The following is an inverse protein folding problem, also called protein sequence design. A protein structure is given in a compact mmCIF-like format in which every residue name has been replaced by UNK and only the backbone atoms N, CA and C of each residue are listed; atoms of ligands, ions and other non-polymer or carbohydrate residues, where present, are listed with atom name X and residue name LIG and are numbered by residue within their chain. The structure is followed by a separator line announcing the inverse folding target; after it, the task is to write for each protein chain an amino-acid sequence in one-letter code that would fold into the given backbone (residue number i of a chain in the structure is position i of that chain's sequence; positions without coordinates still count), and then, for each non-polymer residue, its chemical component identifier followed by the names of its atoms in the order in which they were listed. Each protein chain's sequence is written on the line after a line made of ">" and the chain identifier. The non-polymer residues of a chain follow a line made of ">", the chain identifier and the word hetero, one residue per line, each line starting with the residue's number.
data_IF_813091597359
#
_entry.id   IF_813091597359
#
_cell.length_a   1.000
_cell.length_b   1.000
_cell.length_c   1.000
_cell.angle_alpha   90.00
_cell.angle_beta   90.00
_cell.angle_gamma   90.00
#
_symmetry.space_group_name_H-M   'P 1'
#
loop_
_entity.id
_entity.type
_entity.pdbx_description
1 polymer ?
#
# COMPACT_ATOMS: atom_id res chain seq x y z
N UNK A 1 65.50 24.91 -32.60
CA UNK A 1 63.86 25.12 -33.51
C UNK A 1 62.84 23.88 -33.28
N UNK A 2 61.66 24.17 -32.84
CA UNK A 2 61.73 23.50 -31.95
C UNK A 2 60.63 22.13 -31.80
N UNK A 3 60.04 22.40 -30.30
CA UNK A 3 59.28 21.21 -29.80
C UNK A 3 59.46 20.00 -29.98
N UNK A 4 58.96 18.83 -28.71
CA UNK A 4 57.84 19.45 -27.61
C UNK A 4 58.10 17.80 -26.34
N UNK A 5 58.43 18.40 -25.66
CA UNK A 5 58.25 17.74 -24.52
C UNK A 5 56.85 16.88 -23.98
N UNK A 6 56.76 15.75 -23.94
CA UNK A 6 55.53 14.31 -23.60
C UNK A 6 56.04 13.92 -22.23
N UNK A 7 55.45 14.35 -21.31
CA UNK A 7 55.26 13.73 -20.09
C UNK A 7 54.99 11.97 -20.05
N UNK A 8 56.11 11.29 -19.28
CA UNK A 8 55.47 10.08 -18.83
C UNK A 8 54.37 10.37 -18.13
N UNK A 9 53.32 9.38 -18.00
CA UNK A 9 52.25 9.02 -16.76
C UNK A 9 52.33 7.63 -16.48
N UNK A 10 52.09 6.95 -15.94
CA UNK A 10 51.85 5.26 -15.63
C UNK A 10 50.48 4.95 -16.06
N UNK A 11 51.10 4.22 -17.36
CA UNK A 11 49.60 3.44 -17.40
C UNK A 11 49.06 1.98 -16.71
N UNK A 12 47.96 2.60 -16.09
CA UNK A 12 47.20 2.12 -15.29
C UNK A 12 46.78 0.73 -15.99
N UNK A 13 47.27 -0.37 -16.27
CA UNK A 13 46.63 -1.37 -16.35
C UNK A 13 45.05 -1.64 -15.34
N UNK A 14 43.91 -1.77 -15.90
CA UNK A 14 43.06 -2.16 -15.75
C UNK A 14 42.70 -3.44 -16.17
N UNK A 15 43.07 -4.39 -14.91
CA UNK A 15 42.53 -5.49 -14.55
C UNK A 15 41.27 -6.13 -14.80
N UNK A 16 40.53 -6.09 -15.53
CA UNK A 16 39.31 -6.63 -15.70
C UNK A 16 39.48 -8.11 -15.16
N UNK A 17 38.89 -8.27 -14.34
CA UNK A 17 38.60 -9.85 -13.62
C UNK A 17 37.59 -10.09 -14.47
N UNK A 18 37.88 -10.71 -15.12
CA UNK A 18 36.91 -12.19 -16.12
C UNK A 18 36.75 -13.06 -15.39
N UNK A 19 35.25 -12.86 -14.27
CA UNK A 19 34.87 -13.94 -13.26
C UNK A 19 34.63 -14.94 -14.02
N UNK A 20 35.53 -15.90 -14.53
CA UNK A 20 34.99 -16.83 -15.50
C UNK A 20 33.96 -17.83 -14.90
N UNK A 21 32.43 -17.56 -15.40
CA UNK A 21 31.76 -18.54 -15.20
C UNK A 21 32.03 -20.04 -15.27
N UNK A 22 32.61 -20.57 -14.38
CA UNK A 22 32.76 -21.86 -14.05
C UNK A 22 31.30 -22.43 -14.23
N UNK A 23 30.76 -23.37 -15.11
CA UNK A 23 28.99 -23.53 -15.14
C UNK A 23 28.42 -24.19 -13.82
N UNK A 24 28.13 -23.82 -13.38
CA UNK A 24 27.45 -24.71 -12.12
C UNK A 24 26.37 -25.91 -12.55
N UNK A 25 26.53 -26.86 -12.59
CA UNK A 25 25.52 -27.90 -13.16
C UNK A 25 24.19 -27.86 -12.66
N UNK A 26 24.32 -27.61 -11.21
CA UNK A 26 23.11 -27.12 -10.96
C UNK A 26 22.60 -25.77 -9.62
N UNK A 27 21.19 -25.77 -9.65
CA UNK A 27 21.04 -24.07 -9.45
C UNK A 27 21.33 -24.09 -7.60
N UNK A 28 21.63 -22.42 -7.29
CA UNK A 28 22.28 -23.04 -5.96
C UNK A 28 20.50 -22.62 -5.46
N UNK A 29 20.77 -23.47 -4.27
CA UNK A 29 19.46 -23.64 -3.50
C UNK A 29 19.30 -22.79 -2.23
N UNK A 30 18.08 -21.66 -2.53
CA UNK A 30 17.84 -20.59 -1.76
C UNK A 30 17.32 -20.56 -0.34
N UNK A 31 17.88 -20.91 0.74
CA UNK A 31 17.76 -20.68 2.14
C UNK A 31 16.53 -19.94 2.19
N UNK A 32 15.33 -19.66 2.70
CA UNK A 32 14.54 -18.72 2.96
C UNK A 32 14.56 -18.97 4.59
N UNK A 33 14.96 -20.16 5.24
CA UNK A 33 15.33 -20.00 6.40
C UNK A 33 16.58 -19.21 7.17
N UNK A 34 17.38 -19.49 6.42
CA UNK A 34 18.90 -18.97 6.59
C UNK A 34 18.25 -17.37 6.53
N UNK A 35 18.08 -17.10 5.64
CA UNK A 35 17.39 -15.21 5.38
C UNK A 35 16.32 -14.62 6.49
N UNK A 36 15.49 -15.76 6.45
CA UNK A 36 14.50 -15.36 7.62
C UNK A 36 15.07 -15.44 9.02
N UNK A 37 16.57 -16.10 9.26
CA UNK A 37 16.96 -15.51 10.65
C UNK A 37 17.83 -14.24 10.72
N UNK A 38 18.63 -14.23 9.24
CA UNK A 38 19.38 -13.15 9.84
C UNK A 38 18.07 -11.33 9.74
N UNK A 39 17.12 -11.67 9.13
CA UNK A 39 15.62 -10.88 9.34
C UNK A 39 15.42 -11.10 10.76
N UNK A 40 14.92 -11.65 11.14
CA UNK A 40 14.74 -11.78 12.87
C UNK A 40 15.41 -11.61 13.85
N UNK A 41 17.25 -11.55 13.39
CA UNK A 41 18.08 -10.77 14.05
C UNK A 41 18.10 -9.51 14.18
N UNK A 42 17.80 -9.14 12.97
CA UNK A 42 18.05 -7.65 12.75
C UNK A 42 16.67 -6.83 13.43
N UNK A 43 15.91 -7.97 13.29
CA UNK A 43 14.32 -7.22 13.92
C UNK A 43 14.10 -6.95 15.63
N UNK A 44 15.03 -8.38 16.12
CA UNK A 44 15.30 -8.57 17.52
C UNK A 44 16.28 -7.28 17.92
N UNK A 45 17.22 -6.85 17.07
CA UNK A 45 17.96 -5.90 17.82
C UNK A 45 17.07 -4.84 17.51
N UNK A 46 16.52 -4.45 16.32
CA UNK A 46 15.63 -3.22 16.50
C UNK A 46 14.45 -2.82 17.48
N UNK A 47 13.78 -4.13 18.09
CA UNK A 47 12.89 -4.50 18.81
C UNK A 47 13.41 -3.95 20.43
N UNK A 48 14.53 -5.02 20.65
CA UNK A 48 15.58 -3.97 21.96
C UNK A 48 16.30 -2.50 22.11
N UNK A 49 16.25 -2.43 21.26
CA UNK A 49 16.99 -0.50 20.65
C UNK A 49 15.04 0.18 20.93
N UNK A 50 14.37 0.37 20.74
CA UNK A 50 13.21 0.83 20.24
C UNK A 50 12.74 0.87 21.94
N UNK A 51 12.35 -0.40 22.64
CA UNK A 51 12.15 -0.60 23.90
C UNK A 51 13.34 -0.03 24.58
N UNK A 52 14.38 -0.24 24.58
CA UNK A 52 15.73 0.86 25.32
C UNK A 52 15.75 2.34 25.35
N UNK A 53 15.12 2.78 24.24
CA UNK A 53 14.97 3.79 24.11
C UNK A 53 13.29 4.83 24.85
N UNK A 54 13.06 3.40 25.76
CA UNK A 54 11.99 4.07 26.69
C UNK A 54 10.42 3.58 25.99
N UNK A 55 10.56 3.24 24.79
CA UNK A 55 8.76 3.21 24.17
C UNK A 55 8.57 1.95 25.02
N UNK A 56 7.29 1.35 24.53
CA UNK A 56 6.29 0.34 24.82
C UNK A 56 6.83 -0.64 24.23
N UNK A 57 7.09 -1.92 24.00
CA UNK A 57 7.40 -3.32 23.12
C UNK A 57 5.93 -3.36 22.64
N UNK A 58 6.58 -3.44 20.97
CA UNK A 58 5.59 -3.74 20.47
C UNK A 58 4.63 -5.09 20.34
N UNK A 59 2.80 -5.05 20.19
CA UNK A 59 2.24 -6.04 20.58
C UNK A 59 1.81 -6.44 18.65
N UNK A 60 1.59 -7.57 18.95
CA UNK A 60 0.75 -8.54 18.03
C UNK A 60 -0.13 -9.49 18.06
N UNK A 61 -1.41 -9.11 18.05
CA UNK A 61 -2.53 -9.69 17.84
C UNK A 61 -3.14 -10.52 16.65
N UNK A 62 -3.09 -11.49 17.01
CA UNK A 62 -3.67 -12.63 15.98
C UNK A 62 -5.10 -13.06 16.08
N UNK A 63 -5.87 -13.00 15.62
CA UNK A 63 -7.56 -13.59 15.51
C UNK A 63 -7.18 -14.82 14.86
N UNK A 64 -7.61 -15.97 15.39
CA UNK A 64 -7.95 -17.27 14.60
C UNK A 64 -9.50 -17.62 14.38
N UNK A 65 -10.04 -17.96 13.53
CA UNK A 65 -11.65 -18.12 13.40
C UNK A 65 -11.24 -19.61 13.02
N UNK A 66 -12.17 -20.55 14.12
CA UNK A 66 -12.26 -22.33 13.59
C UNK A 66 -10.82 -22.78 13.82
N UNK A 67 -11.03 -23.97 13.79
CA UNK A 67 -9.93 -25.03 13.94
C UNK A 67 -9.33 -25.68 12.81
N UNK A 68 -9.29 -24.74 11.31
CA UNK A 68 -8.02 -25.66 10.49
C UNK A 68 -6.45 -25.89 11.14
N UNK A 69 -6.06 -26.84 11.05
CA UNK A 69 -4.88 -27.61 11.53
C UNK A 69 -3.64 -26.43 10.74
N UNK A 70 -4.00 -26.19 9.45
CA UNK A 70 -2.86 -25.46 8.86
C UNK A 70 -2.76 -24.45 9.50
N UNK A 71 -4.11 -23.69 9.70
CA UNK A 71 -4.01 -22.11 9.91
C UNK A 71 -3.66 -21.83 11.56
N UNK A 72 -3.90 -23.26 12.41
CA UNK A 72 -2.87 -23.33 14.16
C UNK A 72 -1.77 -23.72 14.09
N UNK A 73 -1.18 -24.16 13.24
CA UNK A 73 0.41 -24.50 12.78
C UNK A 73 0.92 -22.89 12.40
N UNK A 74 0.46 -21.92 11.28
CA UNK A 74 1.04 -20.45 10.65
C UNK A 74 0.71 -19.79 11.78
N UNK A 75 -0.12 -20.06 12.87
CA UNK A 75 0.03 -19.15 14.21
C UNK A 75 0.56 -19.30 14.82
N UNK A 76 0.72 -20.36 15.62
CA UNK A 76 1.81 -21.16 16.29
C UNK A 76 3.57 -20.69 15.89
N UNK A 77 3.40 -20.84 14.47
CA UNK A 77 4.88 -20.07 13.94
C UNK A 77 5.30 -18.44 13.80
N UNK A 78 3.86 -17.82 14.11
CA UNK A 78 4.14 -16.50 13.78
C UNK A 78 4.16 -15.99 15.35
N UNK A 79 3.57 -16.51 16.53
CA UNK A 79 3.43 -15.87 17.84
C UNK A 79 4.62 -16.92 18.07
N UNK A 80 5.49 -17.70 18.17
CA UNK A 80 6.88 -17.98 18.24
C UNK A 80 8.25 -17.32 17.84
N UNK A 81 7.64 -16.65 16.23
CA UNK A 81 9.08 -15.80 16.23
C UNK A 81 8.52 -14.08 16.75
N UNK A 82 7.41 -13.98 17.28
CA UNK A 82 7.36 -13.21 17.67
C UNK A 82 8.13 -13.02 19.10
N UNK A 83 7.69 -13.81 19.59
CA UNK A 83 8.53 -14.31 21.26
C UNK A 83 9.75 -14.12 21.00
N UNK A 84 10.75 -14.59 19.74
CA UNK A 84 12.16 -15.11 19.63
C UNK A 84 12.56 -13.56 19.20
N UNK A 85 12.00 -12.29 18.83
CA UNK A 85 12.20 -11.19 18.24
C UNK A 85 11.82 -9.97 19.73
N UNK A 86 11.67 -10.35 20.99
CA UNK A 86 11.33 -9.86 21.46
C UNK A 86 9.40 -9.00 21.35
N UNK A 87 8.95 -8.92 20.33
CA UNK A 87 7.44 -8.97 20.45
C UNK A 87 6.61 -9.70 21.15
N UNK A 88 5.52 -9.01 21.86
CA UNK A 88 4.54 -9.36 22.30
C UNK A 88 3.41 -10.14 21.47
N UNK A 89 3.05 -11.41 21.79
CA UNK A 89 1.85 -11.36 20.98
C UNK A 89 0.53 -12.28 22.02
N UNK A 90 -0.71 -12.32 21.14
CA UNK A 90 -1.75 -13.11 22.00
C UNK A 90 -2.46 -13.80 20.67
N UNK A 91 -2.80 -15.07 20.60
CA UNK A 91 -3.69 -15.48 19.86
C UNK A 91 -5.15 -15.68 20.34
N UNK A 92 -6.15 -14.87 19.59
CA UNK A 92 -8.03 -15.07 20.34
C UNK A 92 -8.31 -15.86 19.58
N UNK A 93 -8.59 -16.62 19.53
CA UNK A 93 -9.31 -17.99 19.68
C UNK A 93 -10.98 -17.83 19.31
N UNK A 94 -11.69 -18.29 18.23
CA UNK A 94 -13.06 -17.71 17.96
C UNK A 94 -13.89 -18.80 17.18
N UNK A 95 -14.54 -19.30 17.78
CA UNK A 95 -15.31 -20.71 16.85
C UNK A 95 -15.86 -20.18 15.38
N UNK A 96 -16.19 -21.40 14.88
CA UNK A 96 -16.28 -21.49 13.22
C UNK A 96 -17.77 -20.37 13.44
N UNK A 97 -18.27 -21.13 14.37
CA UNK A 97 -19.88 -20.34 14.20
C UNK A 97 -19.78 -18.93 14.62
N UNK A 98 -18.83 -17.68 14.86
CA UNK A 98 -18.84 -16.35 15.52
C UNK A 98 -19.44 -15.94 13.93
N UNK A 99 -20.31 -15.09 14.37
CA UNK A 99 -20.50 -14.27 12.74
C UNK A 99 -19.87 -12.92 12.87
N UNK A 100 -20.37 -12.43 11.39
CA UNK A 100 -19.37 -11.32 11.11
C UNK A 100 -19.45 -10.00 11.71
N UNK A 101 -20.93 -9.73 12.42
CA UNK A 101 -20.53 -8.78 13.06
C UNK A 101 -19.74 -9.28 14.53
N UNK A 102 -19.69 -10.12 15.12
CA UNK A 102 -19.03 -10.21 16.54
C UNK A 102 -17.14 -10.05 15.78
N UNK A 103 -17.30 -10.72 14.95
CA UNK A 103 -16.22 -10.39 14.20
C UNK A 103 -15.61 -9.13 13.76
N UNK A 104 -15.74 -8.13 13.54
CA UNK A 104 -15.68 -6.61 13.19
C UNK A 104 -16.10 -6.08 14.43
N UNK A 105 -16.83 -6.26 15.60
CA UNK A 105 -16.66 -6.01 17.05
C UNK A 105 -15.07 -6.43 17.46
N UNK A 106 -14.81 -6.81 17.50
CA UNK A 106 -13.59 -7.82 17.90
C UNK A 106 -12.58 -7.30 17.52
N UNK A 107 -12.34 -6.94 16.01
CA UNK A 107 -11.52 -6.03 15.34
C UNK A 107 -11.39 -4.46 15.59
N UNK A 108 -12.74 -3.86 15.91
CA UNK A 108 -12.93 -2.93 16.29
C UNK A 108 -12.60 -2.16 17.89
N UNK A 109 -12.60 -3.31 18.57
CA UNK A 109 -12.11 -3.22 19.95
C UNK A 109 -10.51 -3.13 19.63
N UNK A 110 -9.61 -4.08 19.33
CA UNK A 110 -7.88 -4.10 19.09
C UNK A 110 -7.72 -3.18 18.04
N UNK A 111 -8.23 -2.81 17.13
CA UNK A 111 -8.29 -1.29 16.31
C UNK A 111 -7.91 -0.40 17.72
N UNK A 112 -8.84 0.07 18.52
CA UNK A 112 -9.01 1.08 19.97
C UNK A 112 -7.93 0.60 20.62
N UNK A 113 -7.77 -0.27 20.94
CA UNK A 113 -6.26 -0.47 22.05
C UNK A 113 -5.22 -0.12 21.26
N UNK A 114 -4.68 0.49 22.58
CA UNK A 114 -3.26 1.43 21.93
C UNK A 114 -2.32 0.41 22.34
N UNK A 115 -2.72 -0.70 23.38
CA UNK A 115 -1.55 -1.61 23.21
C UNK A 115 -1.20 -2.78 22.27
N UNK A 116 -1.73 -2.48 21.25
CA UNK A 116 -2.25 -3.73 19.82
C UNK A 116 -1.42 -3.07 18.49
N UNK A 117 -0.40 -2.74 18.62
CA UNK A 117 0.45 -2.35 17.14
C UNK A 117 0.34 -2.83 16.00
N UNK A 118 0.01 -4.56 16.20
CA UNK A 118 -0.36 -5.22 14.78
C UNK A 118 -1.72 -5.84 14.90
N UNK A 119 -2.21 -5.81 14.21
CA UNK A 119 -3.56 -6.62 14.08
C UNK A 119 -3.51 -7.15 12.52
N UNK A 120 -3.50 -9.13 12.78
CA UNK A 120 -4.00 -9.46 11.75
C UNK A 120 -4.90 -10.81 12.09
N UNK A 121 -6.00 -11.04 11.23
CA UNK A 121 -6.67 -11.72 11.11
C UNK A 121 -6.51 -13.16 10.22
N UNK A 122 -6.84 -14.72 10.59
CA UNK A 122 -6.12 -15.79 10.21
C UNK A 122 -6.46 -15.79 8.98
N UNK A 123 -6.36 -16.01 7.41
CA UNK A 123 -7.28 -16.86 6.71
C UNK A 123 -6.96 -18.13 6.34
N UNK A 124 -7.60 -18.94 5.81
CA UNK A 124 -9.38 -18.35 4.87
C UNK A 124 -10.34 -18.62 5.89
N UNK A 125 -10.73 -17.64 6.55
CA UNK A 125 -12.31 -17.60 7.02
C UNK A 125 -13.22 -18.35 6.95
N UNK A 126 -14.60 -18.89 7.76
CA UNK A 126 -15.48 -19.58 7.07
C UNK A 126 -16.23 -18.92 5.94
N UNK A 127 -16.90 -19.77 5.23
CA UNK A 127 -17.53 -19.42 3.82
C UNK A 127 -18.70 -18.17 4.42
N UNK A 128 -19.04 -18.13 5.45
CA UNK A 128 -20.16 -17.39 5.74
C UNK A 128 -19.69 -16.05 6.24
N UNK A 129 -18.68 -15.92 6.36
CA UNK A 129 -17.78 -14.82 6.44
C UNK A 129 -17.39 -13.65 5.68
N UNK A 130 -17.36 -12.83 4.87
CA UNK A 130 -16.80 -11.57 4.05
C UNK A 130 -15.52 -11.69 4.28
N UNK A 131 -14.15 -12.44 3.85
CA UNK A 131 -13.03 -11.68 3.85
C UNK A 131 -12.60 -10.86 3.71
N UNK A 132 -12.76 -9.82 2.48
CA UNK A 132 -12.71 -8.26 1.93
C UNK A 132 -13.22 -7.51 3.41
N UNK A 133 -14.63 -7.78 3.78
CA UNK A 133 -15.18 -6.80 5.02
C UNK A 133 -14.22 -6.60 6.06
N UNK A 134 -14.18 -7.77 6.35
CA UNK A 134 -12.96 -8.11 7.84
C UNK A 134 -11.34 -7.46 7.75
N UNK A 135 -10.94 -7.67 6.21
CA UNK A 135 -9.60 -7.17 5.87
C UNK A 135 -9.45 -5.88 5.87
N UNK A 136 -10.60 -4.87 5.54
CA UNK A 136 -10.89 -3.88 5.71
C UNK A 136 -11.56 -3.00 6.45
N UNK A 137 -11.68 -3.94 7.87
CA UNK A 137 -12.25 -3.42 9.35
C UNK A 137 -10.64 -3.05 9.75
N UNK A 138 -9.79 -3.70 9.59
CA UNK A 138 -8.40 -3.75 10.29
C UNK A 138 -8.05 -2.47 9.73
N UNK A 139 -7.36 -1.71 11.06
CA UNK A 139 -6.86 -0.43 10.85
C UNK A 139 -5.75 -0.31 10.24
N UNK A 140 -5.52 0.26 8.91
CA UNK A 140 -4.52 0.58 8.20
C UNK A 140 -3.08 0.59 8.75
N UNK A 141 -3.58 1.21 9.88
CA UNK A 141 -1.65 1.47 10.73
C UNK A 141 -1.42 0.02 11.50
N UNK A 142 -2.63 -0.56 11.50
CA UNK A 142 -2.17 -1.60 12.63
C UNK A 142 -2.22 -2.68 11.32
N UNK A 143 -2.33 -2.52 10.17
CA UNK A 143 -2.75 -3.96 9.35
C UNK A 143 -1.10 -4.57 9.01
N UNK A 144 -0.80 -5.78 10.00
CA UNK A 144 0.41 -5.89 9.48
C UNK A 144 0.72 -6.94 8.53
N UNK A 145 -0.35 -7.24 7.77
CA UNK A 145 -0.65 -8.80 6.46
C UNK A 145 -0.74 -7.64 5.37
N UNK A 146 -1.41 -6.29 5.55
CA UNK A 146 -0.58 -5.33 4.37
C UNK A 146 -1.93 -5.75 3.41
N UNK A 147 -2.86 -6.36 3.94
CA UNK A 147 -4.54 -6.57 2.55
C UNK A 147 -5.33 -5.43 3.12
N UNK A 148 -5.57 -4.48 3.86
CA UNK A 148 -6.43 -3.34 4.13
C UNK A 148 -6.25 -2.60 2.62
N UNK A 149 -7.49 -1.98 2.16
CA UNK A 149 -7.91 -1.68 1.11
C UNK A 149 -6.59 -0.46 0.98
N UNK A 150 -6.66 0.60 1.42
CA UNK A 150 -5.52 1.88 1.67
C UNK A 150 -4.18 1.22 1.54
N UNK A 151 -3.83 0.07 2.31
CA UNK A 151 -2.67 -0.45 2.12
C UNK A 151 -2.65 -1.24 1.06
N UNK A 152 -3.16 -1.59 -0.42
CA UNK A 152 -3.05 -2.28 -1.23
C UNK A 152 -2.77 -1.00 -2.60
N UNK A 153 -3.62 -0.10 -2.20
CA UNK A 153 -3.74 1.24 -2.47
C UNK A 153 -2.81 1.80 -2.97
N UNK A 154 -2.17 2.01 -1.59
CA UNK A 154 -0.66 2.74 -1.25
C UNK A 154 0.27 1.97 -2.18
N UNK A 155 0.66 0.41 -1.83
CA UNK A 155 1.53 -0.54 -2.46
C UNK A 155 1.12 -0.61 -4.04
N UNK A 156 0.01 -0.23 -4.41
CA UNK A 156 -0.53 -0.01 -6.32
C UNK A 156 0.16 1.32 -6.45
N UNK A 157 0.65 2.29 -5.96
CA UNK A 157 0.82 3.76 -6.23
C UNK A 157 2.34 4.11 -5.61
N UNK A 158 2.76 3.15 -5.60
CA UNK A 158 4.38 3.35 -5.23
C UNK A 158 4.57 4.17 -4.22
N UNK A 159 3.76 3.89 -2.59
CA UNK A 159 3.81 4.55 -1.89
C UNK A 159 3.96 4.27 -0.67
N UNK A 160 4.35 4.80 0.55
CA UNK A 160 4.86 4.05 1.66
C UNK A 160 3.49 2.97 2.29
N UNK A 161 3.79 1.43 2.18
CA UNK A 161 2.72 0.61 3.19
C UNK A 161 3.15 -0.22 3.66
N UNK A 162 2.51 -0.79 4.64
CA UNK A 162 2.55 -2.03 5.11
C UNK A 162 2.17 -3.10 3.94
N UNK A 163 3.35 -3.61 2.91
CA UNK A 163 3.69 -4.32 2.67
C UNK A 163 3.09 -5.75 2.78
N UNK A 164 2.00 -6.82 1.88
CA UNK A 164 1.95 -7.97 2.12
C UNK A 164 3.34 -8.97 2.41
N UNK A 165 3.04 -9.68 3.47
CA UNK A 165 4.44 -10.37 4.15
C UNK A 165 4.66 -11.73 3.41
N UNK A 166 4.00 -12.18 2.73
CA UNK A 166 4.63 -13.26 1.31
C UNK A 166 5.27 -11.92 0.49
N UNK A 167 4.56 -11.19 -0.19
CA UNK A 167 4.92 -10.89 -1.37
C UNK A 167 6.55 -10.07 -0.68
N UNK A 168 6.56 -9.38 -0.12
CA UNK A 168 7.44 -8.89 1.20
C UNK A 168 8.81 -9.66 0.92
N UNK A 169 8.37 -10.84 1.58
CA UNK A 169 9.41 -11.91 1.54
C UNK A 169 9.98 -12.40 0.27
N UNK A 170 9.52 -12.73 -0.69
CA UNK A 170 9.48 -12.96 -2.25
C UNK A 170 10.66 -12.09 -2.02
N UNK A 171 10.32 -10.78 -2.41
CA UNK A 171 11.39 -9.33 -2.69
C UNK A 171 12.75 -9.70 -2.00
N UNK A 172 12.80 -9.64 -0.72
CA UNK A 172 13.77 -9.79 0.05
C UNK A 172 14.60 -10.89 -0.38
N UNK A 173 14.00 -12.05 -0.60
CA UNK A 173 14.49 -13.41 -1.09
C UNK A 173 15.80 -12.77 -2.67
N UNK A 174 14.95 -12.11 -3.49
CA UNK A 174 15.42 -11.96 -4.75
C UNK A 174 16.57 -10.63 -4.68
N UNK A 175 16.09 -9.62 -3.62
CA UNK A 175 17.71 -8.63 -3.23
C UNK A 175 18.45 -9.10 -2.29
N UNK A 176 18.46 -10.37 -1.31
CA UNK A 176 19.62 -10.33 -0.28
C UNK A 176 20.32 -11.65 -1.18
N UNK A 177 20.26 -12.42 -1.95
CA UNK A 177 20.53 -13.15 -3.39
C UNK A 177 20.98 -13.08 -4.03
N UNK A 178 21.16 -11.09 -4.36
CA UNK A 178 21.52 -10.16 -5.09
C UNK A 178 21.23 -10.90 -6.58
N UNK A 179 19.86 -11.11 -6.89
CA UNK A 179 19.71 -11.53 -8.21
C UNK A 179 19.00 -10.12 -8.67
N UNK A 180 19.73 -10.00 -10.07
CA UNK A 180 19.20 -8.29 -10.96
C UNK A 180 17.61 -8.42 -10.98
N UNK A 181 16.66 -7.14 -10.89
CA UNK A 181 15.43 -7.03 -11.19
C UNK A 181 15.52 -5.92 -12.64
N UNK A 182 16.22 -4.92 -11.96
CA UNK A 182 16.13 -3.79 -13.14
C UNK A 182 15.97 -4.28 -14.67
N UNK A 183 15.02 -4.17 -15.71
CA UNK A 183 14.97 -4.46 -17.12
C UNK A 183 15.23 -6.50 -17.51
N UNK A 184 14.77 -7.35 -16.54
CA UNK A 184 14.73 -8.66 -16.27
C UNK A 184 13.24 -8.88 -17.09
N UNK A 185 13.06 -9.90 -17.62
CA UNK A 185 11.52 -10.25 -17.64
C UNK A 185 11.33 -11.34 -16.65
N UNK A 186 10.23 -10.98 -16.03
CA UNK A 186 9.78 -11.98 -14.68
C UNK A 186 8.20 -12.52 -15.03
N UNK A 187 7.85 -13.32 -14.64
CA UNK A 187 6.39 -14.18 -14.76
C UNK A 187 6.30 -14.35 -13.79
N UNK A 188 4.82 -14.12 -12.99
CA UNK A 188 4.29 -14.41 -11.96
C UNK A 188 2.99 -15.06 -11.94
N UNK A 189 3.21 -16.63 -12.06
CA UNK A 189 2.10 -17.37 -12.10
C UNK A 189 0.98 -17.59 -10.64
N UNK A 190 -0.05 -16.68 -10.97
CA UNK A 190 -0.96 -16.19 -10.01
C UNK A 190 -1.09 -15.03 -9.90
N UNK A 191 -2.62 -14.72 -9.55
CA UNK A 191 -3.16 -13.80 -9.47
C UNK A 191 -3.98 -13.16 -8.24
N UNK A 192 -3.96 -14.11 -7.36
CA UNK A 192 -4.56 -14.00 -5.87
C UNK A 192 -4.18 -12.56 -5.10
N UNK A 193 -4.88 -11.82 -4.33
CA UNK A 193 -4.76 -10.48 -4.07
C UNK A 193 -3.60 -10.29 -2.82
N UNK A 194 -3.59 -11.14 -2.38
CA UNK A 194 -2.28 -11.46 -1.26
C UNK A 194 -0.85 -11.89 -1.02
N UNK A 195 -1.13 -12.26 -2.95
CA UNK A 195 0.24 -12.87 -3.16
C UNK A 195 0.70 -12.32 -4.20
N UNK A 196 -0.19 -12.94 -5.38
CA UNK A 196 0.63 -13.49 -7.03
C UNK A 196 0.20 -11.41 -7.68
N UNK A 197 -0.73 -10.63 -7.14
CA UNK A 197 -0.91 -9.27 -7.94
C UNK A 197 0.14 -8.51 -6.76
N UNK A 198 0.65 -8.40 -5.39
CA UNK A 198 1.48 -7.52 -5.13
C UNK A 198 3.00 -8.43 -5.60
N UNK A 199 2.97 -9.14 -5.70
CA UNK A 199 4.66 -9.65 -6.31
C UNK A 199 4.69 -9.28 -7.93
N UNK A 200 3.91 -9.00 -8.42
CA UNK A 200 3.90 -8.56 -9.44
C UNK A 200 4.04 -6.81 -9.31
N UNK A 201 3.26 -6.32 -8.39
CA UNK A 201 3.64 -5.05 -8.47
C UNK A 201 4.33 -4.03 -7.80
N UNK A 202 5.36 -5.32 -6.65
CA UNK A 202 6.88 -4.73 -6.34
C UNK A 202 7.57 -4.94 -7.22
N UNK A 203 7.83 -5.62 -8.45
CA UNK A 203 8.68 -6.40 -8.99
C UNK A 203 8.45 -5.36 -10.58
N UNK A 204 7.90 -4.66 -11.05
CA UNK A 204 7.50 -3.68 -11.73
C UNK A 204 7.61 -2.46 -12.00
N UNK A 205 7.53 -1.99 -10.90
CA UNK A 205 7.48 -0.78 -10.72
C UNK A 205 8.64 -0.01 -10.58
N UNK A 206 8.75 1.14 -10.41
CA UNK A 206 9.71 2.00 -10.63
C UNK A 206 10.71 1.82 -9.58
N UNK A 207 12.16 1.89 -9.30
CA UNK A 207 13.11 1.80 -8.67
C UNK A 207 13.36 3.19 -7.81
N UNK A 208 12.65 3.97 -8.12
CA UNK A 208 12.93 5.74 -8.14
C UNK A 208 11.77 6.14 -7.22
N UNK A 209 10.76 5.85 -6.94
CA UNK A 209 9.45 6.08 -6.67
C UNK A 209 9.74 5.89 -4.91
N UNK A 210 8.70 6.57 -4.23
CA UNK A 210 8.89 6.49 -2.88
C UNK A 210 9.26 4.97 -1.96
N UNK A 211 8.18 4.55 -2.44
CA UNK A 211 8.60 2.83 -1.92
C UNK A 211 9.26 2.19 -3.72
N UNK A 212 10.74 2.24 -3.20
CA UNK A 212 11.29 1.81 -4.60
C UNK A 212 10.67 0.22 -5.22
N UNK A 213 10.50 0.58 -6.48
CA UNK A 213 10.20 -0.95 -6.97
C UNK A 213 11.59 -2.32 -7.97
N UNK A 214 11.23 -2.63 -8.59
CA UNK A 214 11.93 -3.41 -8.82
C UNK A 214 12.91 -3.44 -10.52
N UNK A 215 11.97 -2.33 -11.24
CA UNK A 215 11.67 -2.60 -12.80
C UNK A 215 11.95 -3.52 -13.81
N UNK A 216 11.02 -4.54 -13.37
CA UNK A 216 10.77 -5.60 -14.31
C UNK A 216 10.16 -5.17 -15.35
N UNK A 217 10.29 -5.90 -16.39
CA UNK A 217 9.16 -6.44 -17.11
C UNK A 217 8.44 -7.57 -16.99
N UNK A 218 6.98 -7.68 -15.96
CA UNK A 218 6.39 -8.43 -15.59
C UNK A 218 5.06 -8.71 -16.36
N UNK A 219 4.92 -10.18 -16.51
CA UNK A 219 4.07 -11.21 -17.27
C UNK A 219 3.12 -11.72 -16.00
N UNK A 220 1.35 -11.67 -15.42
CA UNK A 220 0.99 -12.46 -15.13
C UNK A 220 0.12 -13.47 -15.15
N UNK A 221 0.08 -14.84 -14.97
CA UNK A 221 -0.23 -16.14 -15.57
C UNK A 221 -1.70 -15.50 -14.51
N UNK A 222 -2.34 -16.94 -15.09
CA UNK A 222 -3.79 -17.32 -13.92
C UNK A 222 -4.36 -18.66 -14.44
N UNK A 223 -5.21 -19.25 -13.56
CA UNK A 223 -5.87 -20.50 -14.17
C UNK A 223 -6.60 -20.45 -15.38
N UNK A 224 -6.35 -19.34 -16.31
CA UNK A 224 -7.10 -19.35 -17.46
C UNK A 224 -6.16 -19.02 -18.69
N UNK A 225 -5.04 -18.91 -18.76
CA UNK A 225 -3.56 -19.10 -19.15
C UNK A 225 -2.98 -20.27 -19.47
N UNK A 226 -3.61 -20.71 -20.70
CA UNK A 226 -3.00 -21.84 -21.46
C UNK A 226 -1.81 -22.38 -21.11
N UNK A 227 -1.55 -23.55 -21.23
CA UNK A 227 -0.16 -24.29 -20.31
C UNK A 227 0.77 -23.82 -21.68
N UNK A 228 0.69 -24.04 -22.50
CA UNK A 228 1.70 -23.63 -23.53
C UNK A 228 1.78 -21.99 -23.78
N UNK A 229 0.92 -21.20 -23.20
CA UNK A 229 1.03 -19.75 -23.19
C UNK A 229 2.07 -18.99 -22.33
N UNK A 230 1.53 -19.96 -21.08
CA UNK A 230 2.21 -20.62 -20.02
C UNK A 230 4.06 -20.30 -20.19
N UNK A 231 4.05 -21.82 -20.34
CA UNK A 231 5.27 -22.04 -20.92
C UNK A 231 6.15 -20.96 -21.95
N UNK A 232 5.51 -20.44 -22.64
CA UNK A 232 6.41 -19.89 -23.93
C UNK A 232 6.38 -18.34 -23.05
N UNK A 233 5.65 -17.98 -21.96
CA UNK A 233 6.50 -16.50 -21.19
C UNK A 233 7.93 -17.42 -20.57
N UNK A 234 7.36 -17.73 -19.92
CA UNK A 234 8.79 -19.07 -18.59
C UNK A 234 9.86 -18.80 -19.44
N UNK A 235 9.94 -19.55 -20.73
CA UNK A 235 10.96 -19.54 -21.35
C UNK A 235 11.61 -18.41 -21.25
N UNK A 236 10.57 -17.38 -21.93
CA UNK A 236 11.70 -16.11 -22.03
C UNK A 236 12.06 -15.65 -20.82
N UNK A 237 11.13 -16.13 -19.34
CA UNK A 237 11.99 -15.19 -17.91
C UNK A 237 13.31 -15.46 -17.20
N UNK A 238 13.85 -14.16 -17.18
CA UNK A 238 14.92 -14.33 -15.97
C UNK A 238 14.54 -14.65 -14.84
N UNK A 239 13.26 -14.67 -14.04
CA UNK A 239 12.65 -14.78 -12.75
C UNK A 239 11.33 -15.30 -12.93
N UNK A 240 11.33 -16.63 -12.37
CA UNK A 240 10.01 -17.17 -12.60
C UNK A 240 9.56 -17.72 -10.83
N UNK A 241 8.31 -16.90 -10.95
CA UNK A 241 7.41 -16.74 -9.55
C UNK A 241 6.13 -17.44 -9.58
N UNK A 242 6.25 -18.97 -8.97
CA UNK A 242 5.12 -19.86 -8.78
C UNK A 242 4.12 -19.41 -7.56
N UNK A 243 3.11 -18.90 -7.46
CA UNK A 243 1.82 -18.93 -6.94
C UNK A 243 0.91 -19.09 -6.97
N UNK A 244 0.53 -20.13 -7.37
CA UNK A 244 -0.64 -20.82 -7.89
C UNK A 244 -1.19 -21.93 -7.15
N UNK A 245 -0.38 -22.59 -6.31
CA UNK A 245 -1.20 -23.84 -5.58
C UNK A 245 -1.48 -24.99 -6.74
N UNK A 246 -0.31 -25.74 -6.81
CA UNK A 246 -0.58 -26.48 -7.96
C UNK A 246 0.19 -27.08 -8.54
N UNK A 247 0.58 -28.49 -7.59
CA UNK A 247 2.22 -29.10 -7.61
C UNK A 247 2.36 -29.72 -9.22
N UNK A 248 3.39 -29.75 -9.32
CA UNK A 248 4.32 -29.59 -10.82
C UNK A 248 3.75 -28.74 -11.75
N UNK A 249 3.34 -28.02 -11.90
CA UNK A 249 2.68 -26.76 -12.42
C UNK A 249 3.94 -26.20 -13.53
N UNK A 250 5.02 -25.68 -13.02
CA UNK A 250 6.46 -25.51 -13.79
C UNK A 250 7.49 -26.37 -13.40
N UNK A 251 7.91 -27.22 -14.99
CA UNK A 251 8.60 -27.77 -14.91
C UNK A 251 10.05 -27.29 -15.87
N UNK A 252 10.73 -28.58 -15.97
CA UNK A 252 12.56 -27.89 -16.77
C UNK A 252 12.61 -27.62 -17.81
N UNK A 253 11.20 -28.03 -18.63
CA UNK A 253 10.88 -27.66 -19.76
C UNK A 253 10.75 -26.01 -20.21
N UNK A 254 10.17 -25.58 -19.04
CA UNK A 254 9.55 -24.60 -19.41
C UNK A 254 10.35 -23.45 -19.11
N UNK A 255 11.63 -23.81 -17.59
CA UNK A 255 12.87 -23.10 -17.33
C UNK A 255 13.91 -22.45 -18.49
N UNK A 256 14.12 -20.95 -18.52
CA UNK A 256 15.49 -20.77 -19.06
C UNK A 256 16.15 -20.72 -18.49
N UNK A 257 17.71 -21.15 -19.44
CA UNK A 257 18.93 -21.38 -18.52
C UNK A 257 19.43 -20.37 -17.58
N UNK A 258 19.69 -20.66 -16.45
CA UNK A 258 20.13 -19.60 -15.93
C UNK A 258 18.92 -19.17 -15.05
N UNK A 259 17.93 -19.22 -14.78
CA UNK A 259 17.07 -18.23 -14.92
C UNK A 259 16.80 -18.31 -13.14
N UNK A 260 15.99 -17.24 -11.90
CA UNK A 260 15.96 -17.74 -10.78
C UNK A 260 14.13 -18.13 -10.57
N UNK A 261 14.15 -19.36 -9.58
CA UNK A 261 12.80 -19.94 -9.71
C UNK A 261 12.51 -19.61 -8.16
N UNK A 262 11.28 -18.76 -8.21
CA UNK A 262 10.95 -18.89 -6.53
C UNK A 262 9.36 -19.49 -6.35
N UNK A 263 9.41 -20.30 -5.64
CA UNK A 263 8.47 -21.42 -5.38
C UNK A 263 7.42 -20.70 -4.22
N UNK A 264 6.75 -20.42 -4.25
CA UNK A 264 5.37 -19.35 -3.52
C UNK A 264 4.63 -20.75 -2.75
N UNK A 265 4.45 -21.54 -3.90
CA UNK A 265 2.88 -23.05 -4.04
C UNK A 265 3.39 -23.41 -2.60
N UNK A 266 1.86 -23.96 -2.09
CA UNK A 266 2.32 -24.91 -0.64
C UNK A 266 0.79 -25.81 -0.76
N UNK A 267 1.24 -26.88 -1.37
CA UNK A 267 0.49 -28.25 -1.60
C UNK A 267 1.26 -29.19 -0.35
N UNK A 268 -0.32 -29.69 -0.02
CA UNK A 268 -0.65 -30.80 0.64
C UNK A 268 -0.69 -32.02 0.01
N UNK A 269 0.30 -32.78 -0.55
CA UNK A 269 0.21 -34.41 -1.34
C UNK A 269 0.24 -35.56 -0.22
N UNK A 270 -0.43 -36.86 -0.32
CA UNK A 270 0.11 -38.05 -0.15
C UNK A 270 1.35 -38.44 0.12
N UNK A 271 2.40 -38.69 1.10
CA UNK A 271 4.02 -39.02 -0.02
C UNK A 271 3.57 -40.32 -0.11
N UNK A 272 3.91 -41.49 -1.08
CA UNK A 272 3.72 -42.29 -1.95
C UNK A 272 4.13 -43.21 -1.81
N UNK A 273 5.56 -43.09 -1.17
CA UNK A 273 6.14 -43.83 -0.41
C UNK A 273 5.85 -44.11 1.29
N UNK A 274 5.60 -43.41 1.94
CA UNK A 274 5.54 -43.18 3.33
C UNK A 274 3.99 -43.11 3.89
N UNK A 275 2.55 -42.99 2.95
CA UNK A 275 1.34 -42.63 2.97
C UNK A 275 1.48 -41.35 3.71
N UNK A 276 2.64 -40.63 4.79
CA UNK A 276 2.05 -39.56 5.35
C UNK A 276 2.20 -38.31 4.25
N UNK A 277 1.33 -37.31 5.16
CA UNK A 277 0.93 -36.08 4.48
C UNK A 277 2.52 -34.97 3.99
N UNK A 278 2.94 -34.77 2.67
CA UNK A 278 4.00 -34.04 2.42
C UNK A 278 3.45 -32.69 2.15
N UNK A 279 4.40 -31.74 2.24
CA UNK A 279 4.47 -30.09 1.63
C UNK A 279 5.26 -30.46 0.56
N UNK A 280 4.61 -30.07 -0.78
CA UNK A 280 5.39 -29.63 -1.95
C UNK A 280 4.82 -28.06 -2.33
N UNK A 281 5.78 -27.65 -3.60
CA UNK A 281 5.46 -26.28 -4.17
C UNK A 281 4.52 -27.06 -5.16
N UNK A 282 4.63 -25.57 -6.15
CA UNK A 282 4.32 -25.52 -7.39
C UNK A 282 5.21 -26.06 -8.90
N UNK A 283 6.63 -26.40 -8.17
CA UNK A 283 7.69 -26.12 -8.92
C UNK A 283 7.95 -27.80 -9.08
N UNK A 284 8.56 -28.53 -9.87
CA UNK A 284 9.21 -29.85 -10.30
C UNK A 284 10.72 -29.46 -9.78
N UNK A 285 10.97 -29.51 -8.68
CA UNK A 285 12.12 -29.02 -8.08
C UNK A 285 13.29 -29.84 -8.22
N UNK A 286 13.67 -31.20 -8.30
CA UNK A 286 14.66 -31.67 -8.89
C UNK A 286 14.74 -31.98 -10.60
N UNK A 287 13.67 -31.66 -11.34
CA UNK A 287 14.08 -31.54 -12.98
C UNK A 287 14.88 -29.74 -12.71
N UNK A 288 13.70 -28.97 -12.43
CA UNK A 288 14.24 -27.61 -12.44
C UNK A 288 15.77 -27.31 -11.72
N UNK A 289 16.01 -27.58 -10.89
CA UNK A 289 17.17 -27.95 -9.93
C UNK A 289 18.40 -28.10 -10.53
N UNK A 290 18.30 -28.47 -12.17
CA UNK A 290 19.45 -28.89 -12.91
C UNK A 290 19.24 -27.53 -13.96
N UNK A 291 18.51 -26.83 -14.12
CA UNK A 291 18.64 -25.83 -15.32
C UNK A 291 18.50 -24.22 -15.09
N UNK A 292 17.88 -24.30 -13.53
CA UNK A 292 18.04 -23.15 -13.07
C UNK A 292 19.22 -22.55 -12.57
N UNK A 293 19.49 -21.21 -12.47
CA UNK A 293 20.49 -20.58 -11.71
C UNK A 293 20.38 -20.20 -9.92
N UNK A 294 19.06 -20.16 -10.02
CA UNK A 294 18.62 -20.57 -8.41
C UNK A 294 17.36 -20.63 -8.24
N UNK A 295 16.87 -21.36 -7.02
CA UNK A 295 15.96 -22.29 -6.43
C UNK A 295 15.70 -22.00 -5.55
N UNK A 296 14.34 -21.64 -4.48
CA UNK A 296 13.66 -22.04 -3.27
C UNK A 296 12.84 -23.13 -3.02
N UNK A 297 13.56 -24.04 -2.40
CA UNK A 297 13.07 -25.25 -1.97
C UNK A 297 11.63 -24.81 -1.11
N UNK A 298 10.58 -26.22 -1.08
CA UNK A 298 9.43 -26.43 -0.34
C UNK A 298 9.37 -27.46 0.62
N UNK A 299 9.45 -27.44 1.57
CA UNK A 299 9.47 -26.26 2.89
C UNK A 299 10.48 -26.06 2.59
N UNK A 300 10.64 -24.68 3.34
CA UNK A 300 11.92 -23.89 3.78
C UNK A 300 12.65 -22.48 3.06
N UNK A 301 11.71 -22.23 1.59
CA UNK A 301 12.09 -21.52 0.87
C UNK A 301 11.09 -20.07 1.61
N UNK A 302 10.27 -19.76 0.92
CA UNK A 302 9.05 -18.58 1.26
C UNK A 302 8.33 -18.58 2.54
N UNK A 303 8.29 -19.53 2.90
CA UNK A 303 7.35 -19.50 4.36
C UNK A 303 7.78 -18.97 5.37
N UNK A 304 9.27 -19.28 5.78
CA UNK A 304 9.75 -18.84 7.03
C UNK A 304 10.05 -17.47 6.39
N UNK A 305 10.04 -16.56 5.67
CA UNK A 305 10.49 -15.45 5.12
C UNK A 305 8.94 -14.57 5.49
N UNK A 306 8.16 -15.02 4.99
CA UNK A 306 6.32 -14.59 5.48
C UNK A 306 6.72 -14.40 6.89
N UNK A 307 6.86 -15.52 7.43
CA UNK A 307 6.76 -14.88 9.29
C UNK A 307 7.41 -14.00 9.55
N UNK A 308 9.11 -13.96 9.04
CA UNK A 308 10.17 -12.70 9.53
C UNK A 308 9.35 -11.53 8.81
N UNK A 309 9.03 -11.46 7.49
CA UNK A 309 8.44 -10.14 7.29
C UNK A 309 7.19 -9.66 8.13
N UNK A 310 6.49 -10.76 8.52
CA UNK A 310 5.18 -9.86 9.47
C UNK A 310 5.85 -9.37 11.00
N UNK A 311 6.96 -10.10 10.84
CA UNK A 311 7.70 -9.49 12.66
C UNK A 311 8.39 -8.30 12.31
N UNK A 312 8.55 -8.05 11.18
CA UNK A 312 9.57 -6.42 10.35
C UNK A 312 8.20 -5.77 10.21
N UNK A 313 7.16 -5.97 9.78
CA UNK A 313 5.67 -5.44 9.78
C UNK A 313 5.25 -4.67 11.31
N UNK A 314 4.95 -5.83 12.05
CA UNK A 314 4.98 -5.53 13.46
C UNK A 314 6.21 -4.31 14.05
N UNK A 315 7.28 -4.72 14.04
CA UNK A 315 7.94 -3.48 14.58
C UNK A 315 7.67 -1.83 13.36
N UNK A 316 7.59 -2.01 12.53
CA UNK A 316 7.08 -0.87 11.98
C UNK A 316 5.80 -0.15 12.30
N UNK A 317 4.70 -0.92 12.40
CA UNK A 317 3.51 -0.72 12.93
C UNK A 317 3.62 0.27 14.22
N UNK A 318 3.86 -0.60 14.83
CA UNK A 318 4.72 -0.06 17.02
C UNK A 318 5.41 0.92 16.46
N UNK A 319 6.01 1.87 15.48
CA UNK A 319 7.28 2.84 15.37
C UNK A 319 6.45 3.78 14.81
N UNK A 320 4.96 3.66 14.38
CA UNK A 320 4.47 4.47 13.59
C UNK A 320 5.04 5.46 12.61
N UNK A 321 5.66 4.73 12.10
CA UNK A 321 6.96 5.59 11.00
C UNK A 321 5.87 6.05 9.43
N UNK A 322 4.83 5.53 9.30
CA UNK A 322 3.95 5.48 8.26
C UNK A 322 2.90 6.22 8.65
N UNK A 323 2.38 6.77 9.61
CA UNK A 323 1.89 7.67 10.42
C UNK A 323 2.52 8.98 10.53
N UNK A 324 3.56 8.90 11.03
CA UNK A 324 4.56 10.11 11.44
C UNK A 324 4.95 10.63 9.97
N UNK A 325 4.88 9.78 8.71
CA UNK A 325 5.05 10.32 6.94
C UNK A 325 3.92 11.09 6.32
N UNK A 326 2.43 10.41 7.14
CA UNK A 326 1.89 11.02 6.64
C UNK A 326 1.00 12.61 7.31
N UNK A 327 1.62 12.92 8.66
CA UNK A 327 1.62 13.61 9.36
C UNK A 327 2.64 14.96 9.08
N UNK A 328 3.59 14.56 8.67
CA UNK A 328 4.81 15.50 7.95
C UNK A 328 4.22 15.57 6.22
N UNK A 329 3.91 14.99 6.01
CA UNK A 329 3.31 15.15 4.49
C UNK A 329 2.20 16.21 4.61
N UNK A 330 1.24 16.04 4.98
CA UNK A 330 0.06 16.75 5.30
C UNK A 330 0.51 17.88 6.05
N UNK A 331 1.39 18.08 7.13
CA UNK A 331 1.89 19.42 7.86
C UNK A 331 3.14 20.53 6.38
N UNK A 332 3.47 19.38 5.43
CA UNK A 332 4.12 20.03 4.77
C UNK A 332 3.14 20.80 3.36
N UNK A 333 2.13 20.07 3.20
CA UNK A 333 1.49 20.38 2.23
C UNK A 333 0.86 21.46 2.85
N UNK A 334 0.11 21.74 3.83
CA UNK A 334 -0.26 23.16 4.82
C UNK A 334 1.07 24.24 4.67
N UNK A 335 2.32 23.81 4.68
CA UNK A 335 3.51 24.72 4.76
C UNK A 335 3.27 25.31 3.53
N UNK A 336 3.39 24.41 2.42
CA UNK A 336 3.76 24.32 1.09
C UNK A 336 2.82 25.17 0.52
N UNK A 337 1.58 25.02 1.04
CA UNK A 337 0.55 25.81 0.42
C UNK A 337 1.16 27.48 1.05
N UNK A 338 1.06 27.39 2.43
CA UNK A 338 1.20 28.91 2.80
C UNK A 338 3.01 29.64 2.21
N UNK A 339 3.48 28.81 1.77
CA UNK A 339 5.02 28.97 1.30
C UNK A 339 4.54 29.90 0.07
N UNK A 340 4.12 28.60 -0.64
CA UNK A 340 3.80 28.90 -2.50
C UNK A 340 2.45 30.32 -2.78
N UNK A 341 1.52 30.64 -1.64
CA UNK A 341 0.73 31.19 -1.44
C UNK A 341 1.62 32.73 -1.04
N UNK A 342 2.90 32.78 -0.25
CA UNK A 342 3.62 33.93 0.21
C UNK A 342 4.57 34.32 -0.94
N UNK A 343 5.23 33.09 -1.78
CA UNK A 343 5.99 33.67 -2.72
C UNK A 343 5.43 33.77 -4.56
N UNK A 344 3.81 33.81 -4.29
CA UNK A 344 3.25 34.21 -5.33
C UNK A 344 2.77 35.42 -5.10
N UNK A 345 2.41 36.21 -3.91
CA UNK A 345 2.17 37.19 -3.34
C UNK A 345 3.20 38.55 -3.51
N UNK A 346 4.59 37.71 -3.67
CA UNK A 346 6.00 38.26 -3.38
C UNK A 346 6.26 38.47 -4.88
N UNK A 347 5.91 37.73 -5.61
CA UNK A 347 6.15 38.12 -7.03
C UNK A 347 5.03 38.98 -8.02
N UNK A 348 3.81 39.14 -7.44
CA UNK A 348 3.22 40.01 -8.29
C UNK A 348 3.48 41.67 -7.15
N UNK A 349 4.05 41.32 -5.79
CA UNK A 349 4.47 42.97 -5.75
C UNK A 349 5.33 42.92 -5.85
N UNK A 350 6.54 42.77 -6.90
CA UNK A 350 7.95 43.48 -7.87
C UNK A 350 7.48 43.28 -9.31
N UNK A 351 6.77 43.25 -9.60
CA UNK A 351 6.60 43.34 -11.22
C UNK A 351 6.56 45.08 -11.78
N UNK A 352 7.62 45.37 -12.34
CA UNK A 352 7.82 46.98 -12.63
C UNK A 352 6.96 47.50 -13.56
N UNK A 353 6.29 46.61 -14.35
CA UNK A 353 4.90 47.16 -15.47
C UNK A 353 3.76 47.35 -15.16
N UNK A 354 3.79 47.45 -13.55
CA UNK A 354 2.08 47.42 -12.70
C UNK A 354 2.56 49.13 -11.81
N UNK A 355 3.34 50.15 -12.61
CA UNK A 355 3.28 51.63 -12.32
C UNK A 355 2.24 52.46 -13.16
N UNK A 356 0.82 52.62 -12.88
CA UNK A 356 0.24 53.54 -13.11
C UNK A 356 -1.04 53.44 -12.30
N UNK A 357 -0.70 54.42 -11.19
CA UNK A 357 -0.74 54.78 -9.96
C UNK A 357 -2.23 54.63 -9.86
N UNK A 358 -2.82 53.89 -8.86
CA UNK A 358 -3.47 54.02 -7.56
C UNK A 358 -3.39 52.88 -6.39
N UNK A 359 -2.59 53.51 -5.18
CA UNK A 359 -2.93 52.66 -4.29
C UNK A 359 -4.07 52.19 -4.45
N UNK A 360 -4.48 51.04 -4.25
CA UNK A 360 -6.02 50.53 -4.12
C UNK A 360 -5.72 49.52 -3.32
N UNK A 361 -6.33 49.72 -1.46
CA UNK A 361 -6.23 48.61 -0.16
C UNK A 361 -7.20 47.65 -0.71
N UNK A 362 -7.16 47.02 -2.21
CA UNK A 362 -8.00 46.02 -2.50
C UNK A 362 -6.77 44.83 -2.85
N UNK A 363 -7.44 43.52 -1.65
CA UNK A 363 -6.69 41.92 -2.02
C UNK A 363 -7.00 41.82 -3.43
N UNK A 364 -5.70 40.66 -3.71
CA UNK A 364 -5.77 40.51 -5.21
C UNK A 364 -7.48 40.01 -5.95
N UNK A 365 -7.45 39.94 -7.57
CA UNK A 365 -8.77 39.64 -7.73
C UNK A 365 -9.30 38.34 -7.59
N UNK A 366 -9.82 37.67 -7.36
CA UNK A 366 -10.58 36.23 -7.14
C UNK A 366 -10.39 35.59 -8.52
N UNK A 367 -10.10 34.47 -8.30
CA UNK A 367 -9.30 33.40 -9.19
C UNK A 367 -10.48 32.70 -9.42
N UNK A 368 -10.46 32.22 -10.95
CA UNK A 368 -11.43 30.98 -10.98
C UNK A 368 -11.04 29.59 -10.20
N UNK A 369 -10.11 29.56 -9.93
CA UNK A 369 -9.39 28.19 -9.58
C UNK A 369 -10.38 28.46 -7.72
N UNK A 370 -10.33 29.14 -7.15
CA UNK A 370 -10.93 29.79 -5.94
C UNK A 370 -12.23 29.37 -6.24
N UNK A 371 -12.99 29.19 -7.17
CA UNK A 371 -14.48 29.43 -7.10
C UNK A 371 -14.59 28.14 -7.28
N UNK A 372 -13.57 27.23 -8.14
CA UNK A 372 -13.68 25.75 -8.37
C UNK A 372 -13.54 25.04 -7.51
N UNK A 373 -12.47 25.30 -6.45
CA UNK A 373 -12.56 24.82 -5.08
C UNK A 373 -13.37 24.96 -4.23
N UNK A 374 -14.59 26.52 -4.02
CA UNK A 374 -15.02 26.22 -3.60
C UNK A 374 -16.74 25.79 -4.19
N UNK A 375 -16.97 25.99 -4.92
CA UNK A 375 -17.83 24.42 -5.66
C UNK A 375 -17.71 23.00 -5.51
N UNK A 376 -16.26 22.66 -5.29
CA UNK A 376 -16.09 20.84 -5.21
C UNK A 376 -16.08 21.07 -3.72
N UNK A 377 -16.52 21.58 -2.77
CA UNK A 377 -16.59 21.48 -1.34
C UNK A 377 -17.98 22.19 -0.81
N UNK A 378 -18.62 22.14 -1.38
CA UNK A 378 -20.37 22.55 -1.35
C UNK A 378 -20.93 21.57 -0.58
N UNK A 379 -21.74 21.59 0.43
CA UNK A 379 -22.88 20.71 0.96
C UNK A 379 -23.91 20.33 0.19
N UNK A 380 -24.45 19.34 -0.32
CA UNK A 380 -25.89 18.65 -0.43
C UNK A 380 -26.54 18.47 0.32
N UNK A 381 -27.77 18.08 -0.32
CA UNK A 381 -29.33 18.70 0.36
C UNK A 381 -29.35 19.63 1.09
N UNK A 382 -28.95 20.63 0.84
CA UNK A 382 -29.39 22.18 1.31
C UNK A 382 -30.47 22.54 0.90
N UNK A 383 -32.06 22.76 1.53
CA UNK A 383 -33.23 23.81 0.99
C UNK A 383 -32.65 24.67 0.11
N UNK A 384 -33.09 25.07 -0.63
CA UNK A 384 -33.22 26.24 -1.47
C UNK A 384 -33.61 27.33 -0.87
N UNK A 385 -32.77 28.56 -0.89
CA UNK A 385 -33.34 30.09 -0.52
C UNK A 385 -34.50 30.55 -1.49
N UNK A 386 -34.91 32.00 -0.89
CA UNK A 386 -35.97 32.69 -1.96
C UNK A 386 -35.56 32.89 -3.52
N UNK A 387 -34.55 32.27 -3.96
CA UNK A 387 -33.75 31.92 -5.18
C UNK A 387 -34.42 30.74 -5.99
N UNK A 388 -34.92 30.08 -5.31
CA UNK A 388 -35.75 28.75 -5.57
C UNK A 388 -34.52 28.16 -6.23
N UNK A 389 -33.11 28.50 -6.37
CA UNK A 389 -31.88 27.34 -7.30
C UNK A 389 -31.36 26.08 -6.17
N UNK A 390 -31.27 25.41 -6.72
CA UNK A 390 -30.76 23.84 -5.60
C UNK A 390 -29.18 23.89 -5.93
N UNK A 391 -28.59 23.79 -4.91
CA UNK A 391 -27.05 23.98 -5.13
C UNK A 391 -26.53 22.52 -5.98
N UNK A 392 -27.32 21.53 -6.28
CA UNK A 392 -27.15 20.31 -6.98
C UNK A 392 -26.70 20.86 -8.53
N UNK A 393 -27.45 22.22 -8.95
CA UNK A 393 -27.53 22.74 -10.25
C UNK A 393 -26.09 23.50 -10.21
N UNK A 394 -25.23 23.63 -9.54
CA UNK A 394 -23.99 24.20 -9.85
C UNK A 394 -22.75 23.18 -10.07
N UNK A 395 -23.01 21.95 -9.52
CA UNK A 395 -22.60 20.64 -9.56
C UNK A 395 -22.85 19.59 -11.14
N UNK A 396 -23.96 20.19 -11.56
CA UNK A 396 -24.26 19.64 -12.62
C UNK A 396 -23.66 21.29 -14.03
N UNK A 397 -23.51 21.90 -13.79
CA UNK A 397 -22.99 23.09 -14.93
C UNK A 397 -21.65 23.43 -14.66
N UNK A 398 -20.79 22.15 -13.54
CA UNK A 398 -19.07 22.22 -13.85
C UNK A 398 -18.59 23.60 -14.06
N UNK A 399 -18.04 23.63 -15.28
CA UNK A 399 -17.04 24.91 -15.25
C UNK A 399 -18.40 26.25 -16.03
N UNK A 400 -19.03 25.90 -16.62
CA UNK A 400 -19.83 26.90 -16.97
C UNK A 400 -20.78 27.65 -15.55
N UNK A 401 -20.56 26.97 -14.48
CA UNK A 401 -21.08 27.48 -13.48
C UNK A 401 -20.41 28.30 -12.56
N UNK A 402 -18.86 27.83 -13.04
CA UNK A 402 -17.49 28.38 -12.54
C UNK A 402 -17.34 29.58 -12.95
N UNK A 403 -17.62 30.22 -14.52
CA UNK A 403 -17.52 31.34 -15.17
C UNK A 403 -18.42 32.26 -14.48
N UNK A 404 -19.94 31.50 -14.46
CA UNK A 404 -20.42 33.19 -14.05
C UNK A 404 -20.46 33.61 -12.90
N UNK A 405 -20.32 32.36 -11.82
CA UNK A 405 -20.01 32.33 -10.17
C UNK A 405 -18.27 33.41 -10.40
N UNK A 406 -17.38 33.22 -11.00
CA UNK A 406 -16.41 33.41 -10.89
C UNK A 406 -16.57 35.54 -10.98
N UNK A 407 -17.44 35.55 -12.39
CA UNK A 407 -17.55 37.17 -12.64
C UNK A 407 -18.77 37.69 -11.59
N UNK A 408 -19.63 36.99 -11.09
CA UNK A 408 -20.14 37.42 -9.95
C UNK A 408 -19.42 37.83 -8.72
N UNK A 409 -18.53 36.88 -8.69
CA UNK A 409 -17.61 36.92 -7.04
C UNK A 409 -16.89 38.39 -7.34
N UNK A 410 -15.68 38.49 -8.45
CA UNK A 410 -15.65 39.68 -8.79
C UNK A 410 -15.96 41.21 -9.15
N UNK A 411 -17.52 41.10 -9.48
CA UNK A 411 -18.23 42.32 -9.30
C UNK A 411 -18.34 42.63 -8.19
N UNK A 412 -18.64 41.54 -7.01
CA UNK A 412 -19.24 41.82 -5.93
C UNK A 412 -17.53 42.01 -5.41
N UNK A 413 -16.04 42.03 -5.42
CA UNK A 413 -14.91 42.47 -4.92
C UNK A 413 -14.42 43.63 -5.49
N UNK A 414 -14.89 43.87 -6.70
CA UNK A 414 -14.60 45.28 -7.10
C UNK A 414 -15.42 46.76 -6.79
N UNK A 415 -16.61 46.24 -6.68
CA UNK A 415 -17.78 47.06 -6.05
C UNK A 415 -18.19 47.06 -4.31
N UNK A 416 -17.40 46.32 -3.75
CA UNK A 416 -17.73 46.00 -2.31
C UNK A 416 -19.46 46.20 -2.21
N UNK A 417 -19.81 45.43 -3.13
CA UNK A 417 -21.57 45.74 -2.94
C UNK A 417 -21.82 44.10 -3.09
N UNK A 418 -22.57 43.92 -1.87
CA UNK A 418 -23.36 42.55 -1.99
C UNK A 418 -24.61 42.97 -2.34
N UNK A 419 -25.16 41.89 -3.12
CA UNK A 419 -27.02 41.96 -3.53
C UNK A 419 -27.29 41.83 -2.52
N UNK A 420 -28.99 42.48 -2.32
CA UNK A 420 -29.62 42.87 -1.32
C UNK A 420 -29.98 41.64 -0.90
N UNK A 421 -30.39 40.95 -2.19
CA UNK A 421 -31.11 39.66 -1.65
C UNK A 421 -30.64 38.54 -0.75
N UNK A 422 -29.27 38.69 -0.89
CA UNK A 422 -27.87 37.72 -0.30
C UNK A 422 -27.89 38.02 0.73
N UNK A 423 -28.44 39.44 1.37
CA UNK A 423 -28.24 39.96 2.97
C UNK A 423 -29.69 39.74 3.99
N UNK A 424 -30.43 38.46 3.22
CA UNK A 424 -31.91 38.05 3.84
C UNK A 424 -31.67 36.78 3.71
N UNK A 425 -32.10 36.22 5.47
CA UNK A 425 -32.64 34.79 5.41
C UNK A 425 -34.24 34.80 5.90
N UNK A 426 -34.70 33.61 5.48
CA UNK A 426 -36.25 33.63 5.77
C UNK A 426 -36.06 31.81 6.99
N UNK A 427 -36.70 32.76 7.86
CA UNK A 427 -36.32 31.58 9.10
C UNK A 427 -37.66 31.10 9.24
N UNK A 428 -37.55 29.56 9.00
CA UNK A 428 -39.31 28.58 8.50
C UNK A 428 -38.78 27.95 10.05
N UNK A 429 -39.67 27.93 10.72
CA UNK A 429 -40.22 26.80 12.30
C UNK A 429 -40.73 25.75 11.72
N UNK A 430 -39.92 24.26 11.58
CA UNK A 430 -40.39 23.21 11.43
C UNK A 430 -40.77 22.21 12.28
N UNK A 431 -41.72 21.78 12.38
CA UNK A 431 -41.94 21.04 13.13
C UNK A 431 -41.07 19.95 13.21
N UNK A 432 -40.85 19.03 14.77
CA UNK A 432 -40.00 18.29 14.90
C UNK A 432 -40.79 16.71 15.49
N UNK A 433 -40.03 15.19 14.61
CA UNK A 433 -41.35 14.30 15.34
C UNK A 433 -41.82 14.71 16.84
N UNK A 434 -42.97 14.63 16.77
CA UNK A 434 -43.74 14.69 17.91
C UNK A 434 -44.91 15.51 18.03
N UNK A 435 -45.35 15.98 19.11
CA UNK A 435 -46.48 17.17 19.35
C UNK A 435 -46.41 18.69 18.74
N UNK A 436 -47.39 18.63 17.36
CA UNK A 436 -46.61 20.30 16.56
C UNK A 436 -47.80 21.19 17.61
N UNK A 437 -48.05 20.99 18.67
CA UNK A 437 -48.85 21.83 19.46
C UNK A 437 -48.49 22.61 20.35
N UNK A 438 -46.90 21.71 21.11
CA UNK A 438 -45.88 22.10 21.93
C UNK A 438 -44.92 23.27 21.31
N UNK A 439 -44.89 24.17 21.28
CA UNK A 439 -43.47 25.63 21.01
C UNK A 439 -42.41 24.57 21.02
N UNK A 440 -42.34 24.20 22.13
CA UNK A 440 -41.00 23.61 22.36
C UNK A 440 -40.37 22.30 20.93
N UNK A 441 -41.36 21.78 20.76
CA UNK A 441 -41.84 20.89 19.67
C UNK A 441 -41.15 21.60 17.78
N UNK A 442 -40.80 22.85 17.88
CA UNK A 442 -39.94 22.79 16.45
C UNK A 442 -38.62 23.52 16.57
N UNK A 443 -38.00 23.40 15.17
CA UNK A 443 -36.67 23.48 14.72
C UNK A 443 -36.62 24.39 13.94
N UNK A 444 -36.04 25.66 14.21
CA UNK A 444 -35.92 26.52 13.36
C UNK A 444 -35.12 26.47 12.07
N UNK A 445 -35.14 26.48 10.53
CA UNK A 445 -34.24 26.10 9.25
C UNK A 445 -34.11 27.84 8.67
N UNK A 446 -32.52 27.97 8.43
CA UNK A 446 -32.44 29.08 8.09
C UNK A 446 -32.87 29.03 5.86
N UNK A 447 -33.26 29.62 5.51
CA UNK A 447 -33.44 29.56 4.19
C UNK A 447 -32.92 31.15 3.17
N UNK A 448 -31.33 30.85 3.85
CA UNK A 448 -30.60 31.86 2.64
C UNK A 448 -30.59 31.77 1.19
N UNK A 449 -29.91 32.73 1.03
CA UNK A 449 -29.64 32.19 -0.85
C UNK A 449 -28.44 31.26 -1.20
N UNK A 450 -28.95 30.47 -2.03
CA UNK A 450 -27.74 29.57 -2.63
C UNK A 450 -26.27 29.74 -2.63
N UNK A 451 -26.00 30.95 -3.11
CA UNK A 451 -24.76 31.89 -3.22
C UNK A 451 -24.44 32.22 -1.98
N UNK A 452 -25.02 32.37 -1.01
CA UNK A 452 -24.35 32.24 0.39
C UNK A 452 -24.23 31.04 0.88
N UNK A 453 -24.68 30.01 0.89
CA UNK A 453 -24.35 28.61 1.41
C UNK A 453 -23.10 28.16 1.15
#
# INVERSE_FOLDING_TARGET
>A
MPTSRQSSGPRLRTCISYVSYFGRNEAVVISGRKLAEQIKQEVRQEVEEWVASGNKRPHLSVVLVGENPASQSYVLNKTRAAASVGINSETILKPASISEEELLNLINKLNNDDNVDGLLVQLPLPEHIDERKVCNAVSPDKDVDGFHVINVGRMCLDQCSMLPATPWGVWEIIKRTGIPTLGKNVVVAGRSKNVGMPIAMLLHTDGAHERPGGDATVTISHRYTPKEELKKHTALADIVISAAGIPNLITADMIKEGAAVIDVGINRIQDPITAKPKLVGDVDFEGVKKKAGYITPVPGGVGPMTVAMLMKNTIIAAKKVLRLEEQEVLKSKELGVAKHTEELYKKELHNPDNHHGVITHLEPDILEGEVKWALGSITTNKASGGDGIPVELFQILKDDAVKVLHSICQQIWKTQQWPQDWKRSVFIPIPKKGNAKECSNYRTIALSHTLVK
#
